data_IF_771502762571
#
_entry.id   IF_771502762571
#
_cell.length_a   1.000
_cell.length_b   1.000
_cell.length_c   1.000
_cell.angle_alpha   90.00
_cell.angle_beta   90.00
_cell.angle_gamma   90.00
#
_symmetry.space_group_name_H-M   'P 1'
#
loop_
_entity.id
_entity.type
_entity.pdbx_description
1 polymer ?
#
# COMPACT_ATOMS: atom_id res chain seq x y z
N UNK A 1 9.70 3.76 -13.60
CA UNK A 1 8.48 4.16 -13.96
C UNK A 1 8.17 5.54 -13.13
N UNK A 2 8.17 5.52 -11.68
CA UNK A 2 8.11 6.48 -10.61
C UNK A 2 8.76 8.20 -10.72
N UNK A 3 10.35 7.77 -11.40
CA UNK A 3 11.08 8.74 -11.72
C UNK A 3 10.01 9.86 -13.10
N UNK A 4 9.47 9.00 -13.72
CA UNK A 4 9.36 9.82 -15.19
C UNK A 4 7.63 10.49 -14.77
N UNK A 5 7.36 10.36 -13.61
CA UNK A 5 5.93 11.18 -13.52
C UNK A 5 5.79 12.21 -12.74
N UNK A 6 6.78 12.27 -11.76
CA UNK A 6 7.21 13.12 -11.13
C UNK A 6 8.06 14.30 -11.93
N UNK A 7 8.98 13.71 -12.54
CA UNK A 7 9.56 14.88 -13.86
C UNK A 7 8.89 15.36 -14.46
N UNK A 8 7.49 14.61 -15.02
CA UNK A 8 6.16 15.26 -15.76
C UNK A 8 5.67 16.22 -15.12
N UNK A 9 5.68 15.83 -14.03
CA UNK A 9 4.34 16.94 -13.52
C UNK A 9 5.87 18.01 -12.46
N UNK A 10 6.95 17.86 -12.57
CA UNK A 10 8.21 18.98 -11.56
C UNK A 10 8.19 20.65 -12.72
N UNK A 11 7.20 20.11 -14.25
CA UNK A 11 6.78 21.42 -15.14
C UNK A 11 5.92 22.24 -14.73
N UNK A 12 4.96 21.71 -13.99
CA UNK A 12 3.60 22.46 -13.59
C UNK A 12 4.07 23.85 -12.51
N UNK A 13 3.17 24.85 -12.64
CA UNK A 13 3.54 25.82 -11.93
C UNK A 13 2.97 25.62 -10.47
N UNK A 14 3.65 25.73 -9.06
CA UNK A 14 3.50 25.43 -7.97
C UNK A 14 3.39 24.06 -7.45
N UNK A 15 4.17 23.25 -8.26
CA UNK A 15 4.32 22.13 -8.08
C UNK A 15 5.60 21.98 -6.90
N UNK A 16 5.69 21.28 -5.80
CA UNK A 16 6.84 21.13 -4.93
C UNK A 16 7.22 20.07 -4.34
N UNK A 17 6.50 19.05 -4.96
CA UNK A 17 6.88 17.63 -4.55
C UNK A 17 6.17 17.22 -2.62
N UNK A 18 5.72 18.19 -2.23
CA UNK A 18 4.73 17.97 -1.16
C UNK A 18 3.34 17.67 -1.12
N UNK A 19 3.12 16.38 -0.22
CA UNK A 19 1.67 16.33 0.10
C UNK A 19 0.93 15.56 -1.45
N UNK A 20 1.60 14.62 -1.98
CA UNK A 20 0.97 14.03 -3.18
C UNK A 20 0.40 12.99 -3.22
N UNK A 21 -0.87 12.35 -3.29
CA UNK A 21 -1.78 11.28 -3.02
C UNK A 21 -1.77 10.62 -4.89
N UNK A 22 -1.49 9.36 -4.73
CA UNK A 22 -2.29 8.50 -5.69
C UNK A 22 -2.76 7.43 -5.42
N UNK A 23 -4.11 7.43 -6.54
CA UNK A 23 -5.04 6.19 -5.96
C UNK A 23 -4.50 5.04 -6.46
N UNK A 24 -4.78 3.65 -5.70
CA UNK A 24 -4.27 2.42 -5.48
C UNK A 24 -4.43 1.60 -6.86
N UNK A 25 -6.31 2.04 -7.12
CA UNK A 25 -6.72 1.56 -8.09
C UNK A 25 -7.47 2.32 -9.16
N UNK A 26 -7.37 2.03 -10.50
CA UNK A 26 -7.80 2.70 -12.01
C UNK A 26 -9.45 3.40 -11.69
N UNK A 27 -9.96 4.53 -12.35
CA UNK A 27 -10.97 5.08 -12.48
C UNK A 27 -11.34 5.27 -13.81
N UNK A 28 -12.33 5.02 -14.43
CA UNK A 28 -13.10 5.99 -15.62
C UNK A 28 -13.33 6.91 -15.55
N UNK A 29 -13.34 7.83 -14.51
CA UNK A 29 -13.72 9.28 -14.42
C UNK A 29 -12.71 10.04 -13.39
N UNK A 30 -12.46 11.18 -13.79
CA UNK A 30 -12.08 12.15 -12.63
C UNK A 30 -12.52 12.12 -11.17
N UNK A 31 -12.49 11.15 -10.70
CA UNK A 31 -13.27 11.25 -9.22
C UNK A 31 -13.00 9.64 -8.72
N UNK A 32 -13.01 9.72 -7.63
CA UNK A 32 -12.82 8.94 -6.61
C UNK A 32 -14.14 8.41 -5.68
N UNK A 33 -15.34 7.83 -7.00
CA UNK A 33 -16.30 7.16 -6.42
C UNK A 33 -15.62 5.78 -6.36
N UNK A 34 -16.66 5.12 -5.39
CA UNK A 34 -16.29 3.25 -5.48
C UNK A 34 -17.07 3.28 -6.94
N UNK A 35 -18.58 3.70 -7.41
CA UNK A 35 -19.26 3.66 -8.21
C UNK A 35 -18.04 3.99 -9.52
N UNK A 36 -16.88 4.54 -9.26
CA UNK A 36 -16.48 4.69 -10.95
C UNK A 36 -15.07 3.96 -11.21
N UNK A 37 -14.67 2.72 -10.60
CA UNK A 37 -14.00 1.97 -10.67
C UNK A 37 -13.83 1.22 -12.24
N UNK A 38 -12.65 1.29 -12.43
CA UNK A 38 -12.42 0.86 -13.32
C UNK A 38 -11.81 -0.64 -13.58
N UNK A 39 -10.82 -0.01 -12.55
CA UNK A 39 -9.97 -1.81 -12.86
C UNK A 39 -9.34 -1.93 -11.19
N UNK A 40 -9.17 -3.09 -10.60
CA UNK A 40 -8.22 -3.35 -9.24
C UNK A 40 -7.17 -3.77 -9.17
N UNK A 41 -6.10 -2.64 -8.88
CA UNK A 41 -4.80 -3.30 -9.37
C UNK A 41 -3.59 -3.81 -8.20
N UNK A 42 -4.28 -3.80 -7.32
CA UNK A 42 -3.35 -4.61 -5.86
C UNK A 42 -4.23 -4.50 -4.69
N UNK A 43 -3.59 -5.30 -3.27
CA UNK A 43 -4.19 -4.87 -1.81
C UNK A 43 -3.20 -4.14 -1.72
N UNK A 44 -3.84 -3.64 -0.36
CA UNK A 44 -2.99 -2.78 0.18
C UNK A 44 -3.41 -2.92 1.93
N UNK A 45 -2.13 -2.39 2.38
CA UNK A 45 -2.56 -1.74 4.08
C UNK A 45 -2.46 0.06 4.13
N UNK A 46 -2.68 0.33 5.51
CA UNK A 46 -1.87 1.46 6.01
C UNK A 46 -1.63 1.60 7.12
N UNK A 47 -0.38 1.11 7.62
CA UNK A 47 -0.27 1.08 9.02
C UNK A 47 0.47 2.17 9.67
N UNK A 48 0.26 2.68 10.68
CA UNK A 48 0.73 3.81 11.60
C UNK A 48 1.92 3.36 12.76
N UNK A 49 2.86 3.25 12.29
CA UNK A 49 4.08 2.81 12.90
C UNK A 49 4.07 3.66 13.70
N UNK A 50 4.04 4.90 13.74
CA UNK A 50 4.43 5.70 14.43
C UNK A 50 2.91 6.36 15.46
N UNK A 51 2.16 5.86 15.73
CA UNK A 51 1.18 6.28 16.54
C UNK A 51 1.58 5.60 17.79
N UNK A 52 1.98 6.81 18.98
CA UNK A 52 2.25 7.07 20.07
C UNK A 52 1.13 6.43 20.84
N UNK A 53 0.46 5.68 21.23
CA UNK A 53 -0.35 5.06 21.87
C UNK A 53 -1.00 4.00 21.63
N UNK A 54 -0.51 2.46 21.92
CA UNK A 54 -0.85 1.34 21.86
C UNK A 54 0.19 0.36 22.58
N UNK A 55 0.08 -0.98 22.08
CA UNK A 55 0.77 -2.40 22.22
C UNK A 55 2.21 -2.21 21.16
N UNK A 56 2.29 -1.29 20.20
CA UNK A 56 3.06 -0.77 19.45
C UNK A 56 4.04 -0.17 19.43
N UNK A 57 4.65 0.18 20.90
CA UNK A 57 5.78 1.31 20.98
C UNK A 57 7.03 0.70 20.30
N UNK A 58 7.39 -0.48 20.20
CA UNK A 58 8.69 -0.97 19.63
C UNK A 58 8.79 -0.67 18.01
N UNK A 59 7.88 -0.71 17.40
CA UNK A 59 7.49 0.17 16.14
C UNK A 59 8.26 1.41 15.51
N UNK A 60 7.61 2.34 16.60
CA UNK A 60 8.24 3.58 16.40
C UNK A 60 9.32 3.97 16.92
N UNK A 61 10.48 2.66 17.64
CA UNK A 61 11.45 2.92 17.72
C UNK A 61 12.55 2.58 16.27
N UNK A 62 11.73 1.79 15.91
CA UNK A 62 12.27 1.12 14.03
C UNK A 62 12.96 2.46 13.13
N UNK A 63 13.77 1.81 12.18
CA UNK A 63 14.17 1.98 11.28
C UNK A 63 12.54 1.88 9.93
N UNK A 64 12.03 2.81 9.14
CA UNK A 64 11.41 2.25 8.20
C UNK A 64 11.18 0.96 7.57
N UNK A 65 13.17 0.50 7.11
CA UNK A 65 13.78 -0.10 6.35
C UNK A 65 13.75 -1.55 7.71
N UNK A 66 13.42 -1.56 8.68
CA UNK A 66 13.75 -2.63 9.83
C UNK A 66 12.22 -2.90 10.12
N UNK A 67 11.20 -1.69 10.08
CA UNK A 67 9.88 -2.18 10.62
C UNK A 67 9.15 -2.88 9.04
N UNK A 68 9.48 -2.79 8.17
CA UNK A 68 9.35 -3.14 7.04
C UNK A 68 9.57 -4.71 6.78
N UNK A 69 11.01 -4.66 7.50
CA UNK A 69 11.25 -6.64 7.51
C UNK A 69 10.81 -7.36 7.88
N UNK A 70 10.61 -6.50 9.19
CA UNK A 70 9.59 -7.05 10.32
C UNK A 70 8.43 -7.46 9.97
N UNK A 71 7.76 -6.85 8.81
CA UNK A 71 6.49 -7.05 8.75
C UNK A 71 6.63 -8.37 7.51
N UNK A 72 7.78 -8.38 6.39
CA UNK A 72 7.58 -8.97 6.09
C UNK A 72 7.75 -10.52 6.03
N UNK A 73 9.02 -10.75 7.10
CA UNK A 73 9.26 -11.99 7.64
C UNK A 73 7.64 -12.11 8.76
N UNK A 74 7.02 -11.31 9.31
CA UNK A 74 5.34 -11.79 9.78
C UNK A 74 4.61 -12.42 9.05
N UNK A 75 4.59 -11.40 7.42
CA UNK A 75 3.33 -12.46 6.62
C UNK A 75 4.16 -13.37 5.98
N UNK A 76 5.02 -13.84 6.06
CA UNK A 76 6.01 -15.56 5.16
C UNK A 76 5.30 -16.53 6.52
N UNK A 77 6.16 -16.22 7.55
CA UNK A 77 5.23 -16.93 8.83
C UNK A 77 4.01 -17.26 9.16
N UNK A 78 3.09 -16.50 9.20
CA UNK A 78 1.42 -16.50 9.40
C UNK A 78 0.99 -16.82 8.20
N UNK A 79 1.82 -17.69 6.83
CA UNK A 79 1.29 -17.76 5.95
C UNK A 79 0.66 -16.67 4.99
N UNK A 80 0.65 -15.40 5.15
CA UNK A 80 0.46 -14.31 4.10
C UNK A 80 1.73 -14.32 3.45
N UNK A 81 0.83 -14.26 1.94
CA UNK A 81 1.68 -13.63 1.18
C UNK A 81 2.46 -12.19 1.39
N UNK A 82 4.20 -12.57 0.72
CA UNK A 82 5.22 -11.53 1.43
C UNK A 82 4.07 -10.10 0.87
N UNK A 83 4.40 -8.97 0.90
CA UNK A 83 3.42 -7.63 -0.03
C UNK A 83 4.82 -7.84 -1.68
N UNK A 84 4.23 -7.22 -2.38
CA UNK A 84 5.08 -6.65 -3.43
C UNK A 84 6.11 -6.40 -3.39
N UNK A 85 5.50 -4.97 -2.72
CA UNK A 85 6.60 -3.98 -2.38
C UNK A 85 6.20 -3.20 -0.95
N UNK A 86 6.95 -2.80 0.23
CA UNK A 86 6.18 -1.85 1.32
C UNK A 86 7.35 -0.39 0.82
N UNK A 87 5.82 0.49 1.44
CA UNK A 87 6.52 2.05 1.12
C UNK A 87 6.19 2.74 2.48
N UNK A 88 7.37 3.72 2.75
CA UNK A 88 7.47 4.55 3.89
C UNK A 88 6.55 5.33 3.63
N UNK A 89 5.75 6.36 3.86
CA UNK A 89 4.76 7.33 3.76
C UNK A 89 5.28 8.84 4.71
N UNK A 90 6.20 8.40 5.21
CA UNK A 90 6.64 10.08 6.55
C UNK A 90 5.75 9.44 7.63
N UNK A 91 5.64 8.23 7.86
CA UNK A 91 4.62 8.18 8.78
C UNK A 91 3.99 7.01 9.46
N UNK A 92 4.17 5.86 8.04
CA UNK A 92 3.41 4.58 8.58
C UNK A 92 4.49 3.70 7.07
N UNK A 93 3.93 2.74 7.36
CA UNK A 93 4.06 1.61 5.94
C UNK A 93 2.99 1.37 5.44
N UNK A 94 3.15 1.25 4.04
CA UNK A 94 2.29 0.97 3.17
C UNK A 94 2.61 -0.07 2.09
N UNK A 95 2.37 -1.26 2.57
CA UNK A 95 2.46 -2.47 2.20
C UNK A 95 1.43 -2.77 1.07
N UNK A 96 1.56 -3.16 -0.25
CA UNK A 96 1.08 -3.37 -1.26
C UNK A 96 1.22 -4.83 -1.89
N UNK A 97 0.30 -5.61 -2.26
CA UNK A 97 0.42 -6.99 -3.20
C UNK A 97 -0.15 -6.61 -4.42
N UNK A 98 0.62 -6.08 -5.75
CA UNK A 98 0.73 -5.87 -6.72
C UNK A 98 -0.46 -7.01 -7.43
N UNK A 99 -1.45 -7.08 -8.49
CA UNK A 99 -1.47 -7.90 -8.94
C UNK A 99 -0.84 -7.99 -10.67
N UNK A 100 -0.54 -8.86 -10.85
CA UNK A 100 0.08 -9.21 -12.49
C UNK A 100 -0.67 -8.89 -13.39
N UNK A 101 -2.20 -9.38 -13.29
CA UNK A 101 -3.38 -8.57 -14.36
C UNK A 101 -4.57 -8.11 -13.53
N UNK A 102 -4.87 -6.71 -13.56
CA UNK A 102 -5.47 -5.84 -12.78
C UNK A 102 -7.09 -6.68 -13.26
N UNK A 103 -7.67 -6.72 -12.03
CA UNK A 103 -8.97 -7.24 -11.72
C UNK A 103 -10.21 -6.37 -12.57
N UNK A 104 -10.82 -6.95 -13.16
CA UNK A 104 -12.10 -6.29 -13.66
C UNK A 104 -13.26 -5.48 -12.23
N UNK A 105 -13.60 -4.32 -12.51
CA UNK A 105 -14.67 -4.05 -11.47
C UNK A 105 -15.63 -4.85 -11.03
N UNK A 106 -15.82 -6.08 -11.79
CA UNK A 106 -16.95 -7.11 -11.31
C UNK A 106 -16.42 -7.45 -10.52
N UNK A 107 -15.23 -7.78 -10.18
CA UNK A 107 -14.55 -8.63 -8.87
C UNK A 107 -14.80 -7.39 -7.52
N UNK A 108 -14.96 -6.68 -7.86
CA UNK A 108 -14.88 -5.91 -6.37
C UNK A 108 -15.78 -6.56 -5.43
N UNK A 109 -16.44 -7.39 -5.27
CA UNK A 109 -16.84 -7.52 -3.85
C UNK A 109 -16.16 -8.89 -3.28
N UNK A 110 -15.01 -9.28 -4.34
CA UNK A 110 -14.38 -10.51 -4.03
C UNK A 110 -13.05 -9.90 -3.24
N UNK A 111 -12.72 -8.89 -4.49
CA UNK A 111 -11.77 -7.78 -3.53
C UNK A 111 -12.34 -7.41 -2.24
N UNK A 112 -13.25 -6.53 -2.25
CA UNK A 112 -13.57 -6.20 -0.64
C UNK A 112 -13.29 -7.01 0.49
N UNK A 113 -14.13 -8.30 0.18
CA UNK A 113 -13.54 -9.11 0.95
C UNK A 113 -12.33 -9.44 1.28
N UNK A 114 -11.17 -9.79 0.30
CA UNK A 114 -9.72 -9.88 0.12
C UNK A 114 -9.20 -8.96 1.26
N UNK A 115 -9.72 -7.59 0.83
CA UNK A 115 -9.02 -6.43 1.46
C UNK A 115 -9.50 -6.84 2.90
N UNK A 116 -10.82 -6.71 3.30
CA UNK A 116 -10.92 -6.65 4.82
C UNK A 116 -10.55 -8.11 5.11
N UNK A 117 -10.13 -9.15 5.01
CA UNK A 117 -9.49 -10.18 5.45
C UNK A 117 -8.41 -10.08 5.91
N UNK A 118 -7.34 -9.25 4.80
CA UNK A 118 -6.19 -8.69 4.55
C UNK A 118 -5.70 -7.82 6.38
N UNK A 119 -6.86 -6.72 6.07
CA UNK A 119 -6.54 -5.99 7.39
C UNK A 119 -7.26 -6.51 8.32
N UNK A 120 -8.10 -7.50 8.53
CA UNK A 120 -8.39 -8.35 10.09
C UNK A 120 -7.16 -9.18 10.36
N UNK A 121 -6.56 -10.01 9.51
CA UNK A 121 -5.42 -11.01 10.23
C UNK A 121 -4.36 -9.91 10.83
N UNK A 122 -3.74 -8.68 9.82
CA UNK A 122 -3.10 -7.89 10.66
C UNK A 122 -3.13 -6.95 11.75
N UNK A 123 -4.70 -6.52 11.75
CA UNK A 123 -5.14 -6.52 13.28
C UNK A 123 -5.03 -7.08 14.25
N UNK A 124 -5.35 -8.32 13.96
CA UNK A 124 -5.37 -9.15 15.13
C UNK A 124 -4.31 -9.80 15.33
N UNK A 125 -3.04 -10.12 14.29
CA UNK A 125 -1.58 -9.95 15.13
C UNK A 125 -1.15 -8.75 15.61
N UNK A 126 -2.01 -7.61 15.99
CA UNK A 126 -1.48 -6.27 16.66
C UNK A 126 -0.85 -5.73 15.75
N UNK A 127 -0.35 -5.35 14.62
CA UNK A 127 -0.24 -4.23 13.50
C UNK A 127 -1.04 -3.27 13.87
N UNK A 128 -0.29 -1.85 13.85
CA UNK A 128 -1.30 -0.49 13.91
C UNK A 128 -2.23 -0.52 12.23
N UNK A 129 -3.30 -1.45 12.40
CA UNK A 129 -3.92 -0.91 10.88
C UNK A 129 -4.87 0.47 11.03
N UNK A 130 -5.30 1.12 10.10
CA UNK A 130 -6.12 1.92 9.69
C UNK A 130 -7.04 1.13 8.90
N UNK A 131 -8.08 0.35 10.19
CA UNK A 131 -9.34 -0.63 9.71
C UNK A 131 -10.08 0.35 8.15
N UNK A 132 -10.08 1.92 8.57
CA UNK A 132 -11.14 2.09 7.22
C UNK A 132 -10.29 2.53 6.23
N UNK A 133 -8.97 2.37 5.55
CA UNK A 133 -7.99 2.59 4.63
C UNK A 133 -7.61 1.28 4.14
N UNK A 134 -9.01 0.84 3.53
CA UNK A 134 -9.30 -0.33 2.96
C UNK A 134 -10.33 -0.31 1.75
N UNK A 135 -10.89 0.71 1.82
CA UNK A 135 -12.17 1.41 0.78
C UNK A 135 -11.03 1.03 -1.16
N UNK A 136 -11.71 1.12 -2.29
CA UNK A 136 -11.53 0.97 -3.55
C UNK A 136 -11.12 2.72 -4.05
N UNK A 137 -11.62 3.39 -3.34
CA UNK A 137 -10.58 5.06 -3.82
C UNK A 137 -10.24 5.34 -2.75
N UNK A 138 -9.42 4.50 -1.83
CA UNK A 138 -8.31 5.14 -0.99
C UNK A 138 -6.83 5.61 -1.90
N UNK A 139 -6.64 6.73 -1.19
CA UNK A 139 -5.54 7.36 -1.58
C UNK A 139 -4.46 7.34 -0.95
N UNK A 140 -2.67 6.80 -1.48
CA UNK A 140 -1.99 6.84 -0.53
C UNK A 140 -0.62 7.66 -0.94
N UNK A 141 0.07 7.80 -0.05
CA UNK A 141 0.85 9.10 -0.77
C UNK A 141 2.13 8.60 -1.59
N UNK A 142 2.69 9.09 -2.59
CA UNK A 142 3.30 8.47 -4.05
C UNK A 142 4.73 8.99 -3.12
N UNK A 143 5.21 7.70 -3.93
CA UNK A 143 6.88 7.78 -3.36
C UNK A 143 7.41 8.75 -4.40
N UNK A 144 8.79 9.64 -4.01
CA UNK A 144 9.60 10.87 -4.30
C UNK A 144 8.72 11.76 -3.72
N UNK A 145 7.68 12.41 -2.99
CA UNK A 145 7.64 13.27 -2.72
C UNK A 145 7.28 13.01 -0.89
N UNK A 146 7.45 14.42 -0.32
CA UNK A 146 7.58 14.79 0.58
C UNK A 146 6.30 14.58 2.00
N UNK A 147 6.41 14.25 2.56
CA UNK A 147 5.00 14.46 3.92
C UNK A 147 5.12 15.42 4.24
N UNK A 148 4.52 16.61 4.24
CA UNK A 148 4.49 17.78 5.27
C UNK A 148 4.57 17.66 6.40
N UNK A 149 4.18 17.27 7.01
CA UNK A 149 3.45 16.87 8.45
C UNK A 149 5.18 16.45 9.65
N UNK A 150 5.58 15.33 8.84
CA UNK A 150 6.76 15.00 9.31
C UNK A 150 8.16 15.43 8.72
N UNK A 151 7.85 16.45 7.80
CA UNK A 151 9.24 16.52 6.72
C UNK A 151 10.11 15.78 6.35
N UNK A 152 9.43 14.04 6.51
CA UNK A 152 9.91 12.79 5.89
C UNK A 152 9.60 12.25 4.30
N UNK A 153 10.69 12.34 3.83
CA UNK A 153 10.48 11.69 1.80
C UNK A 153 9.64 10.18 2.22
N UNK A 154 8.67 10.42 1.28
CA UNK A 154 7.89 9.06 1.15
C UNK A 154 9.02 8.27 0.43
N UNK A 155 9.12 6.84 0.79
CA UNK A 155 9.86 6.12 -0.31
C UNK A 155 9.36 4.89 -0.32
N UNK A 156 9.89 3.91 -1.48
CA UNK A 156 10.21 2.48 -1.45
C UNK A 156 11.24 2.02 -0.09
N UNK A 157 10.90 1.51 0.79
CA UNK A 157 11.94 0.53 2.06
C UNK A 157 12.19 -0.74 1.28
N UNK A 158 11.10 -1.50 0.71
CA UNK A 158 11.41 -2.82 0.82
C UNK A 158 10.63 -3.46 -0.51
N UNK A 159 11.38 -4.15 -1.27
CA UNK A 159 10.91 -4.62 -2.88
C UNK A 159 11.09 -6.50 -2.95
N UNK A 160 10.24 -7.03 -2.77
CA UNK A 160 10.05 -8.57 -3.18
C UNK A 160 10.28 -8.81 -4.71
N UNK A 161 11.70 -8.92 -4.66
CA UNK A 161 12.51 -8.59 -6.25
C UNK A 161 13.58 -7.84 -5.67
N UNK A 162 14.35 -8.15 -7.49
CA UNK A 162 15.44 -7.82 -7.34
C UNK A 162 15.50 -6.37 -7.51
N UNK A 163 14.67 -5.64 -8.28
CA UNK A 163 14.08 -4.27 -8.34
C UNK A 163 12.53 -3.82 -8.49
N UNK A 164 11.78 -2.63 -8.19
CA UNK A 164 11.04 -2.27 -8.52
C UNK A 164 9.82 -2.73 -9.37
N UNK A 165 10.54 -2.72 -10.80
CA UNK A 165 10.15 -3.30 -11.94
C UNK A 165 9.45 -4.79 -12.00
N UNK A 166 10.62 -5.42 -11.89
CA UNK A 166 10.54 -6.58 -11.27
C UNK A 166 9.91 -7.45 -10.32
N UNK A 167 9.49 -6.47 -9.24
CA UNK A 167 8.55 -6.93 -8.02
C UNK A 167 7.60 -8.01 -8.28
N UNK A 168 7.60 -9.07 -7.53
CA UNK A 168 6.60 -10.28 -6.96
C UNK A 168 5.52 -9.33 -7.57
N UNK A 169 4.42 -10.17 -8.41
CA UNK A 169 2.99 -9.74 -8.66
C UNK A 169 2.21 -11.00 -8.12
N UNK A 170 0.75 -10.97 -8.05
CA UNK A 170 -0.07 -12.30 -7.40
C UNK A 170 -1.53 -12.42 -8.85
N UNK A 171 -1.88 -12.92 -8.81
CA UNK A 171 -3.03 -13.60 -9.75
C UNK A 171 -3.92 -13.05 -8.68
N UNK A 172 -4.78 -12.31 -8.80
CA UNK A 172 -6.17 -12.42 -8.29
C UNK A 172 -7.10 -13.41 -8.19
N UNK A 173 -7.04 -14.47 -8.91
CA UNK A 173 -8.03 -15.42 -8.62
C UNK A 173 -7.31 -16.43 -7.63
N UNK A 174 -6.11 -16.73 -7.75
CA UNK A 174 -5.46 -17.57 -6.92
C UNK A 174 -5.10 -16.45 -4.92
N UNK A 175 -4.86 -15.68 -5.13
CA UNK A 175 -5.51 -14.77 -3.66
C UNK A 175 -7.11 -15.21 -3.13
N UNK A 176 -7.90 -15.34 -4.54
CA UNK A 176 -9.16 -15.14 -3.98
C UNK A 176 -9.69 -16.34 -3.47
N UNK A 177 -9.25 -17.41 -3.76
CA UNK A 177 -9.22 -19.09 -3.79
C UNK A 177 -9.13 -19.35 -2.08
N UNK A 178 -8.35 -18.28 -1.06
CA UNK A 178 -8.92 -18.91 -0.03
C UNK A 178 -7.83 -19.53 0.72
N UNK A 179 -6.65 -19.92 -0.42
CA UNK A 179 -5.85 -20.75 0.52
C UNK A 179 -4.23 -20.12 0.66
N UNK A 180 -4.38 -18.63 0.00
CA UNK A 180 -3.35 -17.53 -0.17
C UNK A 180 -3.92 -16.23 1.30
N UNK A 181 -4.33 -15.41 1.30
CA UNK A 181 -5.04 -14.55 2.59
C UNK A 181 -5.74 -14.78 3.15
#
# INVERSE_FOLDING_TARGET
>A
MLPKILDALSGRPGFDKTDIWLSQNGFAQMNRRATSVLHLNMLFSDLDTRAIGGLNHWLAKLSPELAAQNLVTWCADEGIPMPSLVVWSGNGLHPKWLFSVSAPRAAKPVWDALQLHLVKRLKGCGWPVDVQARDVPRILRMPGTVNQKGGELCRVVWVNGPYLEHCQRYDFNQLADGKTI
#
